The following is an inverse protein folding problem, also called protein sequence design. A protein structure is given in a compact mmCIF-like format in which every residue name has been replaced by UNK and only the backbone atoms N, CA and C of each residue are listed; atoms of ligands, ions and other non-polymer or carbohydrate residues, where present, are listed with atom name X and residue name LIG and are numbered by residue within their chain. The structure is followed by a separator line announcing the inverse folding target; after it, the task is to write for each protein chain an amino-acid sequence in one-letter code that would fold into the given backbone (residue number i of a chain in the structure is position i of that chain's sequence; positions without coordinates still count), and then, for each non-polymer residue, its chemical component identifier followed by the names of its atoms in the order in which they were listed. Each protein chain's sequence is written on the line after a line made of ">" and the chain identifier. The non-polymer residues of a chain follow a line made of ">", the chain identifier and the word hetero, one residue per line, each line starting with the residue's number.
data_IF_033920337320
#
_entry.id   IF_033920337320
#
_cell.length_a   1.000
_cell.length_b   1.000
_cell.length_c   1.000
_cell.angle_alpha   90.00
_cell.angle_beta   90.00
_cell.angle_gamma   90.00
#
_symmetry.space_group_name_H-M   'P 1'
#
loop_
_entity.id
_entity.type
_entity.pdbx_description
1 polymer ?
#
# COMPACT_ATOMS: atom_id res chain seq x y z
N UNK A 1 122.59 -25.36 -33.90
CA UNK A 1 121.49 -26.66 -33.78
C UNK A 1 120.64 -26.28 -32.26
N UNK A 2 119.62 -26.90 -32.57
CA UNK A 2 118.27 -26.54 -31.24
C UNK A 2 117.73 -25.46 -30.51
N UNK A 3 116.49 -25.14 -30.38
CA UNK A 3 115.54 -24.51 -29.91
C UNK A 3 114.91 -24.74 -28.59
N UNK A 4 114.06 -24.21 -28.03
CA UNK A 4 113.29 -24.25 -27.01
C UNK A 4 113.28 -24.41 -25.41
N UNK A 5 112.27 -23.82 -24.29
CA UNK A 5 111.07 -23.30 -24.50
C UNK A 5 110.97 -22.84 -23.14
N UNK A 6 110.41 -21.78 -22.90
CA UNK A 6 109.54 -21.17 -21.42
C UNK A 6 108.37 -20.09 -22.13
N UNK A 7 107.34 -20.30 -22.15
CA UNK A 7 106.44 -19.45 -22.01
C UNK A 7 105.83 -19.55 -20.49
N UNK A 8 104.95 -19.10 -19.77
CA UNK A 8 104.07 -19.10 -18.48
C UNK A 8 102.82 -18.30 -19.44
N UNK A 9 101.88 -19.82 -19.13
CA UNK A 9 100.37 -19.31 -19.70
C UNK A 9 99.66 -18.17 -18.66
N UNK A 10 99.05 -17.26 -19.15
CA UNK A 10 97.90 -16.52 -18.34
C UNK A 10 96.79 -16.76 -18.01
N UNK A 11 95.83 -17.10 -16.77
CA UNK A 11 94.84 -17.76 -16.33
C UNK A 11 93.65 -16.93 -16.81
N UNK A 12 93.01 -18.20 -17.64
CA UNK A 12 91.40 -18.08 -18.46
C UNK A 12 90.42 -16.91 -17.56
N UNK A 13 90.17 -15.54 -18.70
CA UNK A 13 89.01 -15.42 -17.67
C UNK A 13 87.17 -15.95 -17.38
N UNK A 14 86.72 -16.19 -16.37
CA UNK A 14 85.58 -16.46 -16.93
C UNK A 14 84.31 -15.92 -17.51
N UNK A 15 83.82 -16.21 -18.00
CA UNK A 15 82.53 -15.29 -18.87
C UNK A 15 81.60 -14.70 -17.47
N UNK A 16 81.71 -13.69 -17.90
CA UNK A 16 80.55 -12.78 -17.35
C UNK A 16 79.24 -12.67 -18.13
N UNK A 17 78.19 -13.06 -17.44
CA UNK A 17 76.79 -12.47 -18.34
C UNK A 17 77.07 -10.85 -18.32
N UNK A 18 76.61 -11.11 -20.05
CA UNK A 18 76.97 -9.35 -20.45
C UNK A 18 75.56 -8.64 -19.79
N UNK A 19 76.00 -7.70 -19.31
CA UNK A 19 74.85 -6.43 -18.55
C UNK A 19 74.54 -5.93 -19.94
N UNK A 20 73.19 -5.77 -20.13
CA UNK A 20 72.11 -4.83 -21.34
C UNK A 20 72.49 -3.75 -21.02
N UNK A 21 73.12 -2.86 -22.02
CA UNK A 21 73.36 -1.83 -22.52
C UNK A 21 72.67 -0.44 -21.56
N UNK A 22 72.66 0.32 -21.24
CA UNK A 22 72.12 1.07 -20.79
C UNK A 22 70.98 1.57 -21.60
N UNK A 23 71.35 1.72 -22.69
CA UNK A 23 70.41 2.22 -24.17
C UNK A 23 69.29 0.91 -24.03
N UNK A 24 69.79 -0.20 -23.88
CA UNK A 24 68.44 -1.41 -23.54
C UNK A 24 67.99 -1.46 -22.90
N UNK A 25 68.33 -1.10 -21.26
CA UNK A 25 67.31 -1.09 -20.27
C UNK A 25 66.59 0.41 -20.07
N UNK A 26 66.72 1.24 -20.85
CA UNK A 26 65.81 2.81 -21.17
C UNK A 26 64.74 1.79 -22.30
N UNK A 27 65.08 1.41 -23.17
CA UNK A 27 64.17 0.78 -24.03
C UNK A 27 63.07 -0.15 -23.72
N UNK A 28 63.53 -0.88 -22.61
CA UNK A 28 63.04 -1.91 -21.99
C UNK A 28 61.93 -1.31 -20.72
N UNK A 29 62.71 -0.21 -20.08
CA UNK A 29 61.63 0.56 -19.24
C UNK A 29 60.74 1.18 -20.01
N UNK A 30 60.69 1.85 -21.14
CA UNK A 30 59.75 2.75 -22.00
C UNK A 30 59.09 1.98 -22.57
N UNK A 31 59.36 0.63 -22.78
CA UNK A 31 58.29 -0.70 -23.21
C UNK A 31 57.61 -1.07 -22.73
N UNK A 32 57.97 -1.21 -21.02
CA UNK A 32 57.16 -1.13 -19.80
C UNK A 32 55.90 -0.80 -19.16
N UNK A 33 56.15 0.69 -19.16
CA UNK A 33 55.77 1.90 -19.42
C UNK A 33 54.42 1.70 -20.25
N UNK A 34 54.93 1.79 -21.22
CA UNK A 34 54.11 1.95 -22.30
C UNK A 34 52.85 0.93 -22.38
N UNK A 35 53.11 -0.43 -22.45
CA UNK A 35 52.24 -1.52 -21.98
C UNK A 35 51.29 -1.42 -21.06
N UNK A 36 52.11 -0.74 -19.88
CA UNK A 36 50.99 -1.07 -19.19
C UNK A 36 50.68 0.51 -18.65
N UNK A 37 50.58 1.63 -19.30
CA UNK A 37 49.92 3.20 -19.87
C UNK A 37 48.98 2.46 -20.51
N UNK A 38 49.14 1.91 -21.89
CA UNK A 38 48.26 1.36 -22.94
C UNK A 38 46.92 0.02 -22.22
N UNK A 39 47.39 -0.72 -21.20
CA UNK A 39 46.89 -1.52 -20.57
C UNK A 39 45.54 -0.80 -19.45
N UNK A 40 46.14 0.18 -18.95
CA UNK A 40 45.36 1.04 -17.70
C UNK A 40 44.42 1.90 -18.61
N UNK A 41 44.94 2.50 -20.14
CA UNK A 41 43.77 3.29 -20.50
C UNK A 41 42.50 2.51 -21.06
N UNK A 42 43.23 0.95 -21.52
CA UNK A 42 42.24 0.01 -21.86
C UNK A 42 40.94 -0.67 -20.92
N UNK A 43 41.29 -0.25 -20.14
CA UNK A 43 40.84 -0.88 -18.37
C UNK A 43 39.35 0.59 -17.90
N UNK A 44 40.46 1.98 -18.08
CA UNK A 44 39.64 3.02 -17.83
C UNK A 44 38.60 2.80 -18.80
N UNK A 45 38.90 2.79 -20.22
CA UNK A 45 37.67 2.88 -21.50
C UNK A 45 36.75 1.73 -20.85
N UNK A 46 37.07 0.53 -20.89
CA UNK A 46 36.22 -0.36 -20.52
C UNK A 46 35.16 0.19 -19.54
N UNK A 47 35.72 0.67 -18.16
CA UNK A 47 35.00 1.19 -17.35
C UNK A 47 33.69 2.61 -17.25
N UNK A 48 34.16 3.32 -17.99
CA UNK A 48 33.64 4.26 -18.48
C UNK A 48 32.28 3.68 -19.27
N UNK A 49 32.84 2.83 -20.71
CA UNK A 49 31.90 2.27 -21.01
C UNK A 49 31.25 1.75 -20.58
N UNK A 50 30.87 0.63 -19.14
CA UNK A 50 30.05 -0.25 -18.96
C UNK A 50 29.52 0.88 -17.89
N UNK A 51 30.02 1.97 -17.54
CA UNK A 51 29.03 3.44 -16.57
C UNK A 51 28.10 3.81 -17.87
N UNK A 52 28.40 3.98 -18.40
CA UNK A 52 27.54 4.72 -19.92
C UNK A 52 26.48 3.72 -20.08
N UNK A 53 26.50 2.69 -20.37
CA UNK A 53 25.55 1.89 -20.58
C UNK A 53 24.36 1.69 -19.17
N UNK A 54 24.96 1.73 -18.04
CA UNK A 54 24.22 1.22 -16.63
C UNK A 54 23.62 3.21 -16.54
N UNK A 55 24.00 4.04 -16.90
CA UNK A 55 23.38 5.20 -16.68
C UNK A 55 22.36 5.18 -17.73
N UNK A 56 22.49 4.95 -18.91
CA UNK A 56 21.49 4.45 -20.20
C UNK A 56 20.29 3.89 -19.58
N UNK A 57 21.00 2.85 -18.74
CA UNK A 57 19.86 1.77 -18.73
C UNK A 57 18.90 2.48 -17.22
N UNK A 58 19.54 2.55 -16.64
CA UNK A 58 18.94 3.59 -15.00
C UNK A 58 17.66 4.67 -15.77
N UNK A 59 18.19 5.53 -16.45
CA UNK A 59 17.79 6.50 -17.29
C UNK A 59 16.57 6.24 -17.89
N UNK A 60 16.59 4.99 -18.85
CA UNK A 60 15.20 4.37 -19.04
C UNK A 60 14.17 3.81 -18.11
N UNK A 61 14.90 3.00 -16.98
CA UNK A 61 13.94 2.52 -16.26
C UNK A 61 13.59 4.14 -15.12
N UNK A 62 13.67 5.16 -15.05
CA UNK A 62 13.25 6.16 -14.23
C UNK A 62 12.77 6.80 -15.33
N UNK A 63 12.68 7.03 -16.47
CA UNK A 63 11.44 7.66 -17.52
C UNK A 63 10.44 6.39 -17.27
N UNK A 64 10.40 5.41 -17.42
CA UNK A 64 9.05 4.66 -17.29
C UNK A 64 8.54 4.67 -16.02
N UNK A 65 9.27 4.37 -14.80
CA UNK A 65 8.52 4.97 -13.27
C UNK A 65 7.76 6.09 -13.68
N UNK A 66 8.61 7.03 -13.89
CA UNK A 66 8.01 8.67 -13.73
C UNK A 66 6.22 8.70 -14.75
N UNK A 67 6.78 7.57 -15.76
CA UNK A 67 5.42 7.64 -16.34
C UNK A 67 4.35 6.94 -15.84
N UNK A 68 4.26 5.78 -15.09
CA UNK A 68 3.80 5.07 -14.67
C UNK A 68 3.36 5.69 -13.32
N UNK A 69 3.71 6.24 -12.91
CA UNK A 69 3.59 7.52 -11.02
C UNK A 69 2.56 8.49 -11.85
N UNK A 70 2.70 9.25 -13.21
CA UNK A 70 2.06 10.11 -13.55
C UNK A 70 0.58 9.38 -13.99
N UNK A 71 0.54 8.28 -14.69
CA UNK A 71 -0.85 7.81 -14.81
C UNK A 71 -1.37 7.31 -14.05
N UNK A 72 -0.99 6.77 -12.56
CA UNK A 72 -1.54 5.92 -11.53
C UNK A 72 -1.68 7.63 -10.98
N UNK A 73 -1.17 8.73 -10.99
CA UNK A 73 -2.28 10.23 -9.81
C UNK A 73 -3.19 10.35 -11.34
N UNK A 74 -2.99 9.92 -12.25
CA UNK A 74 -4.90 10.53 -13.30
C UNK A 74 -5.44 9.63 -12.61
N UNK A 75 -5.35 8.28 -12.38
CA UNK A 75 -6.60 7.20 -12.03
C UNK A 75 -6.89 7.39 -10.92
N UNK A 76 -6.23 7.99 -10.25
CA UNK A 76 -6.54 8.31 -8.69
C UNK A 76 -7.11 9.35 -8.73
N UNK A 77 -7.11 10.51 -9.56
CA UNK A 77 -8.26 11.65 -9.56
C UNK A 77 -9.38 11.41 -9.84
N UNK A 78 -9.44 10.21 -11.41
CA UNK A 78 -11.05 9.61 -11.39
C UNK A 78 -11.53 8.99 -10.53
N UNK A 79 -10.68 8.05 -9.87
CA UNK A 79 -11.44 7.39 -8.73
C UNK A 79 -11.97 8.09 -7.44
N UNK A 80 -11.33 9.34 -6.82
CA UNK A 80 -11.71 10.13 -6.17
C UNK A 80 -12.79 10.82 -6.43
N UNK A 81 -13.33 11.02 -7.60
CA UNK A 81 -14.39 11.98 -7.89
C UNK A 81 -15.31 11.34 -8.23
N UNK A 82 -15.18 10.14 -8.60
CA UNK A 82 -16.58 9.22 -8.87
C UNK A 82 -16.95 8.79 -7.15
N UNK A 83 -15.94 8.52 -6.72
CA UNK A 83 -15.97 8.29 -5.19
C UNK A 83 -16.81 9.31 -4.26
N UNK A 84 -16.47 10.40 -4.43
CA UNK A 84 -17.44 11.43 -3.96
C UNK A 84 -18.51 11.95 -4.77
N UNK A 85 -18.69 11.44 -5.52
CA UNK A 85 -20.27 11.46 -6.38
C UNK A 85 -20.99 9.75 -5.83
N UNK A 86 -20.78 8.94 -5.94
CA UNK A 86 -21.15 8.17 -5.13
C UNK A 86 -21.43 8.40 -3.90
N UNK A 87 -21.03 9.35 -2.56
CA UNK A 87 -20.84 9.33 -1.46
C UNK A 87 -22.03 10.31 -1.39
N UNK A 88 -21.65 11.41 -2.45
CA UNK A 88 -23.38 12.57 -2.35
C UNK A 88 -24.34 11.69 -3.03
N UNK A 89 -24.44 10.43 -4.02
CA UNK A 89 -25.48 10.26 -4.29
C UNK A 89 -26.20 8.86 -3.14
N UNK A 90 -25.17 8.77 -2.26
CA UNK A 90 -25.47 7.59 -1.20
C UNK A 90 -26.15 8.46 -0.26
N UNK A 91 -25.91 9.64 0.15
CA UNK A 91 -26.27 10.47 1.11
C UNK A 91 -28.01 10.89 1.11
N UNK A 92 -27.81 11.36 -0.47
CA UNK A 92 -29.24 11.51 -1.31
C UNK A 92 -30.38 10.77 -1.12
N UNK A 93 -29.76 9.37 -0.88
CA UNK A 93 -30.87 8.11 -1.14
C UNK A 93 -31.01 8.30 0.08
N UNK A 94 -30.20 8.12 1.10
CA UNK A 94 -30.35 7.89 2.91
C UNK A 94 -31.59 9.15 3.08
N UNK A 95 -31.24 10.27 2.52
CA UNK A 95 -32.09 10.91 2.98
C UNK A 95 -33.51 10.87 2.53
N UNK A 96 -34.10 10.41 1.19
CA UNK A 96 -34.88 9.52 0.20
C UNK A 96 -35.55 8.91 0.94
N UNK A 97 -34.99 7.90 1.52
CA UNK A 97 -35.46 6.50 2.23
C UNK A 97 -35.80 6.85 3.51
N UNK A 98 -35.46 7.69 4.67
CA UNK A 98 -35.41 7.91 5.93
C UNK A 98 -37.30 9.29 5.52
N UNK A 99 -36.67 10.12 4.59
CA UNK A 99 -37.85 10.64 4.33
C UNK A 99 -39.22 10.15 4.11
N UNK A 100 -39.03 8.85 3.07
CA UNK A 100 -40.59 8.37 2.92
C UNK A 100 -40.91 7.19 3.94
N UNK A 101 -40.00 6.90 4.46
CA UNK A 101 -40.41 6.15 5.78
C UNK A 101 -41.04 6.66 6.64
N UNK A 102 -40.33 8.08 7.17
CA UNK A 102 -41.37 8.99 7.92
C UNK A 102 -42.81 9.24 7.46
N UNK A 103 -43.21 9.30 6.11
CA UNK A 103 -44.12 9.78 5.16
C UNK A 103 -45.07 8.53 5.65
N UNK A 104 -44.55 7.47 5.47
CA UNK A 104 -45.36 6.40 5.58
C UNK A 104 -45.59 5.94 6.81
N UNK A 105 -45.16 6.27 8.40
CA UNK A 105 -45.30 6.12 9.71
C UNK A 105 -46.08 7.24 10.06
N UNK A 106 -46.44 8.32 9.62
CA UNK A 106 -46.49 9.82 9.68
C UNK A 106 -47.74 9.73 10.82
N UNK A 107 -49.03 8.86 10.62
CA UNK A 107 -50.15 8.81 11.44
C UNK A 107 -49.91 7.51 12.30
N UNK A 108 -48.40 6.68 12.19
CA UNK A 108 -48.47 5.28 13.31
C UNK A 108 -48.12 6.12 14.34
N UNK A 109 -49.46 5.55 15.76
CA UNK A 109 -48.78 5.84 16.76
C UNK A 109 -48.29 4.63 17.60
N UNK A 110 -46.82 4.74 18.27
CA UNK A 110 -46.87 3.81 19.38
C UNK A 110 -46.63 4.32 20.99
N UNK A 111 -47.23 3.06 20.96
CA UNK A 111 -47.66 2.83 22.32
C UNK A 111 -46.18 1.86 23.26
N UNK A 112 -45.80 1.95 24.12
CA UNK A 112 -44.34 1.79 25.12
C UNK A 112 -45.50 1.03 26.35
N UNK A 113 -44.54 0.22 26.83
CA UNK A 113 -44.65 -0.83 28.77
C UNK A 113 -46.41 -1.25 28.33
N UNK A 114 -46.81 -1.25 27.14
CA UNK A 114 -48.19 -2.09 27.40
C UNK A 114 -47.62 -3.60 27.81
N UNK A 115 -48.32 -4.18 28.85
CA UNK A 115 -47.61 -5.49 28.56
C UNK A 115 -48.64 -6.76 27.95
N UNK A 116 -47.52 -7.58 27.08
CA UNK A 116 -48.11 -9.12 26.63
C UNK A 116 -48.93 -9.95 27.46
N UNK A 117 -49.86 -10.23 26.74
CA UNK A 117 -50.96 -11.56 27.36
C UNK A 117 -51.09 -11.77 25.90
N UNK A 118 -51.36 -13.52 26.07
CA UNK A 118 -51.12 -14.63 24.66
C UNK A 118 -52.88 -14.59 24.49
N UNK A 119 -52.82 -14.68 23.60
CA UNK A 119 -54.69 -14.29 22.75
C UNK A 119 -55.54 -13.03 23.28
N UNK A 120 -54.54 -11.74 22.65
CA UNK A 120 -54.81 -10.83 23.39
C UNK A 120 -55.64 -9.91 21.66
N UNK A 121 -56.88 -9.44 22.18
CA UNK A 121 -57.09 -8.50 20.98
C UNK A 121 -56.44 -7.07 21.02
N UNK A 122 -55.54 -7.11 20.02
CA UNK A 122 -54.58 -5.93 19.85
C UNK A 122 -55.68 -4.31 19.64
N UNK A 123 -56.31 -4.76 19.43
CA UNK A 123 -57.61 -3.18 18.70
C UNK A 123 -58.38 -3.12 19.63
N UNK A 124 -59.19 -3.81 20.30
CA UNK A 124 -59.88 -3.44 21.85
C UNK A 124 -58.92 -3.10 22.94
N UNK A 125 -57.82 -3.51 23.34
CA UNK A 125 -56.51 -2.80 24.02
C UNK A 125 -56.34 -1.42 23.77
N UNK A 126 -55.92 -1.03 22.03
CA UNK A 126 -55.89 0.31 21.86
C UNK A 126 -56.89 1.00 21.72
N UNK A 127 -57.92 0.89 21.41
CA UNK A 127 -59.25 1.41 21.71
C UNK A 127 -59.88 1.99 23.26
N UNK A 128 -59.18 1.12 23.86
CA UNK A 128 -59.16 1.25 25.21
C UNK A 128 -57.97 1.70 26.12
N UNK A 129 -57.15 2.04 25.38
CA UNK A 129 -56.38 3.14 26.11
C UNK A 129 -56.19 4.13 25.30
N UNK A 130 -56.67 4.64 24.04
CA UNK A 130 -56.82 5.64 23.34
C UNK A 130 -57.80 6.18 24.33
N UNK A 131 -59.32 5.80 24.58
CA UNK A 131 -60.34 6.22 24.38
C UNK A 131 -60.30 6.75 26.35
N UNK A 132 -59.26 6.33 27.02
CA UNK A 132 -59.17 6.65 28.49
C UNK A 132 -58.56 7.91 28.36
N UNK A 133 -57.84 8.11 27.42
CA UNK A 133 -57.04 9.77 27.33
C UNK A 133 -57.57 10.86 26.59
N UNK A 134 -58.38 10.27 25.70
CA UNK A 134 -59.39 11.13 24.64
C UNK A 134 -60.57 10.38 24.52
N UNK A 135 -61.77 10.40 25.36
CA UNK A 135 -63.37 9.64 25.02
C UNK A 135 -63.79 9.67 23.94
N UNK A 136 -63.98 10.96 23.39
CA UNK A 136 -64.65 12.23 22.55
C UNK A 136 -63.91 11.36 20.73
N UNK A 137 -62.96 10.80 21.06
CA UNK A 137 -62.08 10.17 19.75
C UNK A 137 -62.92 8.96 19.70
N UNK A 138 -63.07 7.77 20.79
CA UNK A 138 -63.25 6.43 20.78
C UNK A 138 -63.70 5.86 19.38
N UNK A 139 -65.09 6.40 18.59
CA UNK A 139 -65.77 5.74 17.94
C UNK A 139 -64.59 6.13 16.42
N UNK A 140 -63.78 6.92 16.93
CA UNK A 140 -63.19 7.26 15.49
C UNK A 140 -62.01 6.26 15.06
N UNK A 141 -61.34 5.70 16.00
CA UNK A 141 -60.12 4.25 15.58
C UNK A 141 -60.63 3.32 15.27
N UNK A 142 -60.03 3.14 13.99
CA UNK A 142 -59.87 2.01 12.99
C UNK A 142 -59.04 2.33 12.37
N UNK A 143 -57.46 1.42 12.90
CA UNK A 143 -56.35 1.25 12.12
C UNK A 143 -55.86 -0.55 12.37
N UNK A 144 -55.30 -0.61 11.61
CA UNK A 144 -54.62 -1.91 12.10
C UNK A 144 -53.54 -2.04 13.17
N UNK A 145 -53.97 -2.75 14.20
CA UNK A 145 -52.72 -2.76 15.06
C UNK A 145 -51.87 -3.81 14.93
N UNK A 146 -50.52 -3.62 15.54
CA UNK A 146 -49.59 -5.08 15.50
C UNK A 146 -48.66 -4.66 16.05
N UNK A 147 -47.96 -5.81 17.17
CA UNK A 147 -46.89 -5.89 18.22
C UNK A 147 -45.36 -5.66 17.38
N UNK A 148 -44.65 -5.11 17.69
CA UNK A 148 -43.55 -4.97 17.10
C UNK A 148 -42.29 -4.88 17.94
N UNK A 149 -41.52 -5.73 17.81
CA UNK A 149 -40.32 -6.50 19.09
C UNK A 149 -40.12 -7.75 19.03
N UNK A 150 -38.52 -7.93 19.12
CA UNK A 150 -38.39 -8.87 19.87
C UNK A 150 -38.80 -9.42 21.29
N UNK A 151 -39.17 -10.72 21.04
CA UNK A 151 -40.12 -11.13 22.61
C UNK A 151 -39.00 -10.64 23.68
N UNK A 152 -39.79 -9.92 24.70
CA UNK A 152 -38.74 -9.79 25.50
C UNK A 152 -39.15 -10.58 26.94
N UNK A 153 -38.24 -11.91 26.88
CA UNK A 153 -38.10 -12.31 27.80
C UNK A 153 -38.24 -11.88 28.96
N UNK A 154 -39.33 -11.82 30.38
CA UNK A 154 -39.65 -11.50 31.46
C UNK A 154 -38.50 -11.68 31.96
N UNK A 155 -37.48 -10.41 32.90
CA UNK A 155 -36.96 -11.01 33.71
C UNK A 155 -36.65 -9.77 34.34
N UNK A 156 -37.01 -10.15 35.88
CA UNK A 156 -36.88 -8.93 37.01
C UNK A 156 -35.67 -7.97 36.69
N UNK A 157 -35.55 -6.77 37.82
CA UNK A 157 -34.81 -5.60 37.82
C UNK A 157 -33.41 -6.14 38.31
N UNK A 158 -32.20 -5.85 37.02
CA UNK A 158 -31.04 -4.76 37.67
C UNK A 158 -30.48 -4.15 36.44
N UNK A 159 -30.35 -2.93 36.87
CA UNK A 159 -29.29 -1.69 36.01
C UNK A 159 -28.06 -2.46 36.04
N UNK A 160 -28.03 -2.66 34.99
CA UNK A 160 -26.12 -2.36 34.32
C UNK A 160 -26.00 -1.96 32.67
N UNK A 161 -25.93 -0.94 32.90
CA UNK A 161 -25.59 -0.39 31.61
C UNK A 161 -24.01 -0.83 31.21
N UNK A 162 -24.21 -1.78 30.17
CA UNK A 162 -22.94 -2.47 29.76
C UNK A 162 -23.47 -1.64 27.37
N UNK A 163 -22.74 -0.57 27.58
CA UNK A 163 -22.68 -0.13 26.76
C UNK A 163 -21.11 -1.14 26.05
N UNK A 164 -21.24 -2.02 25.03
CA UNK A 164 -20.33 -2.44 24.47
C UNK A 164 -19.60 -1.39 23.00
N UNK A 165 -18.30 -1.33 23.31
CA UNK A 165 -17.96 -0.46 22.41
C UNK A 165 -17.73 -1.38 20.93
N UNK A 166 -17.99 -0.70 20.15
CA UNK A 166 -17.09 -1.31 18.34
C UNK A 166 -16.66 -0.37 17.89
N UNK A 167 -15.67 -0.28 18.39
CA UNK A 167 -14.76 0.63 16.97
C UNK A 167 -14.37 -1.16 16.77
N UNK A 168 -14.10 -0.55 15.16
CA UNK A 168 -13.14 -1.40 13.79
C UNK A 168 -13.15 -0.31 12.83
N UNK A 169 -11.72 0.43 12.70
CA UNK A 169 -11.13 0.76 11.52
C UNK A 169 -10.37 -0.55 10.87
N UNK A 170 -10.50 -0.63 9.75
CA UNK A 170 -9.81 -1.40 8.75
C UNK A 170 -9.12 -0.39 8.02
N UNK A 171 -8.10 -0.17 8.07
CA UNK A 171 -6.80 0.11 7.23
C UNK A 171 -6.18 -1.28 7.06
N UNK A 172 -6.02 -1.57 5.58
CA UNK A 172 -4.53 -1.76 5.09
C UNK A 172 -4.56 -3.59 4.99
N UNK A 173 -4.57 -3.93 3.46
CA UNK A 173 -3.71 -4.93 3.11
C UNK A 173 -2.55 -4.23 1.90
N UNK A 174 -1.66 -4.28 2.53
CA UNK A 174 -0.30 -4.91 1.46
C UNK A 174 -0.41 -5.90 0.73
N UNK A 175 -0.45 -6.48 -0.54
CA UNK A 175 0.45 -7.43 -0.91
C UNK A 175 1.15 -7.19 -2.31
#
# INVERSE_FOLDING_TARGET
>A
MSAMDDTPEKPRSKKTKDEPSLLEMQENIITLLSKKINESSGNLENLIRENMLSIGTLKKSIDFALNEVKDLKDEMKVVKEITTSHEQKVAELERKVNEAERYWRRWNLRLHGVPEKTDEDLKHLVIEICGSVAPELKDRYQTGSKRTGKELKSNDNSIHEQVYSGSTMEKGKEL
#
